data_IF_457422176290
#
_entry.id   IF_457422176290
#
_cell.length_a   1.000
_cell.length_b   1.000
_cell.length_c   1.000
_cell.angle_alpha   90.00
_cell.angle_beta   90.00
_cell.angle_gamma   90.00
#
_symmetry.space_group_name_H-M   'P 1'
#
loop_
_entity.id
_entity.type
_entity.pdbx_description
1 polymer ?
#
# COMPACT_ATOMS: atom_id res chain seq x y z
N UNK A 1 -5.99 -9.90 24.71
CA UNK A 1 -5.51 -10.99 24.65
C UNK A 1 -5.41 -11.69 25.89
N UNK A 2 -5.88 -13.20 26.04
CA UNK A 2 -5.71 -14.27 27.47
C UNK A 2 -3.99 -13.71 27.96
N UNK A 3 -4.32 -13.16 29.14
CA UNK A 3 -3.06 -13.07 29.90
C UNK A 3 -3.15 -13.81 31.11
N UNK A 4 -1.82 -14.63 31.77
CA UNK A 4 -1.89 -15.06 32.90
C UNK A 4 -2.03 -13.89 34.26
N UNK A 5 -3.07 -14.01 35.19
CA UNK A 5 -3.34 -12.82 36.49
C UNK A 5 -2.12 -12.80 37.36
N UNK A 6 -0.59 -12.75 36.96
CA UNK A 6 0.09 -12.61 37.90
C UNK A 6 -0.23 -10.97 38.30
N UNK A 7 0.19 -10.73 39.67
CA UNK A 7 -0.68 -9.88 40.45
C UNK A 7 1.06 -9.62 41.58
N UNK A 8 1.37 -8.64 41.85
CA UNK A 8 2.15 -7.76 43.00
C UNK A 8 2.30 -8.86 44.26
N UNK A 9 2.78 -9.50 44.52
CA UNK A 9 3.02 -10.00 46.40
C UNK A 9 2.85 -9.13 47.22
N UNK A 10 2.16 -9.35 48.48
CA UNK A 10 1.85 -8.30 49.22
C UNK A 10 3.21 -8.33 49.99
N UNK A 11 3.55 -7.40 51.08
CA UNK A 11 4.70 -6.46 51.46
C UNK A 11 5.61 -7.35 52.55
N UNK A 12 5.50 -8.88 52.45
CA UNK A 12 5.85 -9.61 53.66
C UNK A 12 7.56 -10.03 53.34
N UNK A 13 7.83 -10.17 52.14
CA UNK A 13 9.13 -10.26 51.93
C UNK A 13 9.77 -8.81 51.18
N UNK A 14 11.20 -8.95 50.46
CA UNK A 14 12.27 -8.09 50.20
C UNK A 14 12.29 -8.81 49.03
N UNK A 15 11.76 -10.19 48.36
CA UNK A 15 11.57 -10.75 47.57
C UNK A 15 10.67 -10.93 46.59
N UNK A 16 9.45 -10.34 47.13
CA UNK A 16 8.42 -9.86 46.42
C UNK A 16 8.89 -9.20 45.29
N UNK A 17 9.28 -8.26 45.43
CA UNK A 17 9.03 -6.95 44.01
C UNK A 17 10.36 -7.48 43.11
N UNK A 18 11.01 -8.49 42.94
CA UNK A 18 11.95 -9.20 41.76
C UNK A 18 11.15 -10.42 40.76
N UNK A 19 10.20 -10.83 42.21
CA UNK A 19 9.35 -12.00 41.16
C UNK A 19 8.28 -11.18 40.72
N UNK A 20 7.55 -10.05 40.81
CA UNK A 20 6.93 -8.75 40.41
C UNK A 20 6.92 -8.41 39.06
N UNK A 21 8.19 -8.24 39.20
CA UNK A 21 9.23 -7.73 37.99
C UNK A 21 9.02 -9.06 36.94
N UNK A 22 9.51 -10.08 37.30
CA UNK A 22 9.76 -10.93 36.38
C UNK A 22 8.19 -11.37 35.78
N UNK A 23 7.27 -11.55 36.80
CA UNK A 23 5.81 -11.75 36.48
C UNK A 23 5.29 -10.61 35.22
N UNK A 24 5.44 -9.43 35.58
CA UNK A 24 5.09 -8.33 35.22
C UNK A 24 5.94 -8.45 33.38
N UNK A 25 7.02 -9.00 32.99
CA UNK A 25 7.50 -9.00 31.85
C UNK A 25 7.18 -10.47 30.95
N UNK A 26 6.44 -11.52 31.15
CA UNK A 26 6.41 -12.72 31.32
C UNK A 26 4.86 -12.30 30.66
N UNK A 27 3.84 -11.23 31.26
CA UNK A 27 2.49 -10.43 30.92
C UNK A 27 2.95 -9.82 29.89
N UNK A 28 4.53 -9.39 29.28
CA UNK A 28 4.32 -8.27 28.40
C UNK A 28 4.50 -9.28 27.31
N UNK A 29 5.35 -10.67 27.29
CA UNK A 29 5.76 -11.75 26.34
C UNK A 29 4.27 -11.99 25.70
N UNK A 30 3.18 -12.73 27.18
CA UNK A 30 2.64 -13.41 26.26
C UNK A 30 1.44 -12.14 25.93
N UNK A 31 1.61 -10.79 25.87
CA UNK A 31 0.60 -10.34 25.00
C UNK A 31 1.03 -10.17 23.93
N UNK A 32 2.30 -9.79 23.92
CA UNK A 32 2.97 -9.52 22.25
C UNK A 32 3.00 -10.92 21.23
N UNK A 33 3.37 -11.98 22.07
CA UNK A 33 2.91 -13.39 21.44
C UNK A 33 1.20 -14.23 21.19
N UNK A 34 0.26 -13.12 21.78
CA UNK A 34 -0.87 -13.30 21.82
C UNK A 34 -1.13 -14.94 21.94
N UNK A 35 -0.77 -15.47 23.07
CA UNK A 35 -0.99 -16.68 23.09
C UNK A 35 -2.83 -17.44 23.46
N UNK A 36 -2.13 -18.60 23.08
CA UNK A 36 -3.78 -19.39 23.16
C UNK A 36 -3.85 -20.18 24.42
N UNK A 37 -5.14 -20.46 24.49
CA UNK A 37 -5.88 -20.88 25.82
C UNK A 37 -6.98 -22.48 25.28
N UNK A 38 -6.55 -23.11 26.09
CA UNK A 38 -7.42 -24.06 26.76
C UNK A 38 -8.03 -24.40 27.44
N UNK A 39 -9.70 -24.72 27.73
CA UNK A 39 -10.26 -25.40 28.46
C UNK A 39 -10.59 -26.63 29.04
N UNK A 40 -10.55 -26.45 30.42
CA UNK A 40 -10.55 -27.89 31.27
C UNK A 40 -11.90 -27.90 32.32
N UNK A 41 -12.71 -29.27 32.33
CA UNK A 41 -13.80 -28.78 32.65
C UNK A 41 -13.67 -30.14 33.75
N UNK A 42 -14.36 -30.47 35.27
CA UNK A 42 -13.96 -31.51 36.30
C UNK A 42 -12.57 -31.73 36.29
N UNK A 43 -11.43 -30.95 36.26
CA UNK A 43 -10.35 -31.16 36.84
C UNK A 43 -10.03 -30.89 38.53
N UNK A 44 -9.51 -32.86 38.69
CA UNK A 44 -9.40 -32.75 39.71
C UNK A 44 -8.15 -31.80 40.55
N UNK A 45 -8.17 -31.36 41.74
CA UNK A 45 -7.46 -30.44 42.62
C UNK A 45 -6.68 -31.84 43.82
N UNK A 46 -5.46 -31.39 43.81
CA UNK A 46 -4.97 -32.36 44.59
C UNK A 46 -4.86 -31.50 45.97
N UNK A 47 -4.80 -31.96 47.64
CA UNK A 47 -5.03 -30.79 49.02
C UNK A 47 -3.37 -31.35 49.06
N UNK A 48 -2.61 -30.15 49.11
CA UNK A 48 -1.71 -30.11 50.13
C UNK A 48 -1.59 -30.74 51.46
N UNK A 49 -0.87 -31.63 51.56
CA UNK A 49 -0.95 -32.46 52.38
C UNK A 49 1.03 -32.61 53.70
N UNK A 50 1.28 -31.95 53.26
CA UNK A 50 2.87 -32.06 53.64
C UNK A 50 3.24 -30.90 54.58
N UNK A 51 1.99 -30.30 55.18
CA UNK A 51 1.76 -28.86 56.45
C UNK A 51 2.09 -30.41 57.52
N UNK A 52 2.91 -29.59 58.42
CA UNK A 52 3.19 -30.11 60.07
C UNK A 52 2.14 -30.03 60.90
N UNK A 53 1.44 -28.93 60.92
CA UNK A 53 0.02 -28.77 61.46
C UNK A 53 -0.77 -29.33 60.62
N UNK A 54 -2.13 -30.41 61.39
CA UNK A 54 -2.60 -31.11 60.55
C UNK A 54 -4.00 -30.24 60.76
N UNK A 55 -4.38 -28.93 60.92
CA UNK A 55 -5.39 -28.49 61.17
C UNK A 55 -5.05 -27.73 59.89
N UNK A 56 -4.18 -27.32 58.78
CA UNK A 56 -3.85 -26.73 57.88
C UNK A 56 -3.98 -27.43 56.65
N UNK A 57 -3.89 -29.21 56.96
CA UNK A 57 -4.33 -29.79 56.29
C UNK A 57 -5.94 -29.59 55.24
N UNK A 58 -5.75 -30.13 54.06
CA UNK A 58 -7.23 -30.03 53.17
C UNK A 58 -7.50 -28.92 53.07
N UNK A 59 -6.93 -27.30 53.29
CA UNK A 59 -7.40 -26.43 53.14
C UNK A 59 -6.64 -25.88 51.84
N UNK A 60 -5.50 -26.36 51.10
CA UNK A 60 -4.69 -25.89 49.78
C UNK A 60 -4.71 -27.29 48.91
N UNK A 61 -5.83 -26.70 47.80
CA UNK A 61 -5.39 -27.43 46.63
C UNK A 61 -5.31 -27.00 45.60
N UNK A 62 -4.15 -27.84 44.54
CA UNK A 62 -3.39 -27.45 43.57
C UNK A 62 -3.75 -28.38 42.47
N UNK A 63 -4.16 -27.76 41.16
CA UNK A 63 -3.71 -28.27 39.86
C UNK A 63 -2.39 -28.72 39.56
N UNK A 64 -2.60 -30.11 38.60
CA UNK A 64 -0.97 -29.98 38.05
C UNK A 64 -0.84 -28.71 36.96
N UNK A 65 -2.14 -28.56 36.20
CA UNK A 65 -1.96 -27.34 35.19
C UNK A 65 -2.27 -25.86 35.77
N UNK A 66 -1.20 -24.71 35.52
CA UNK A 66 -1.23 -23.26 35.79
C UNK A 66 -1.39 -22.54 34.93
N UNK A 67 -1.05 -21.43 35.61
CA UNK A 67 -1.69 -20.58 34.67
C UNK A 67 -2.98 -20.20 34.56
N UNK A 68 -3.82 -20.30 35.12
CA UNK A 68 -5.30 -20.20 34.76
C UNK A 68 -5.47 -18.29 34.20
N UNK A 69 -6.67 -18.54 33.43
CA UNK A 69 -6.93 -17.02 33.25
C UNK A 69 -8.32 -16.54 34.06
N UNK A 70 -8.45 -15.19 34.27
CA UNK A 70 -9.81 -14.58 35.26
C UNK A 70 -10.93 -14.51 34.05
N UNK A 71 -11.13 -14.44 32.80
CA UNK A 71 -11.79 -14.34 32.12
C UNK A 71 -12.46 -15.84 31.12
N UNK A 72 -12.88 -16.24 31.15
CA UNK A 72 -14.17 -16.66 32.18
C UNK A 72 -13.06 -17.18 33.97
N UNK A 73 -14.18 -16.88 34.88
CA UNK A 73 -13.61 -16.98 36.11
C UNK A 73 -13.67 -17.63 36.18
N UNK A 74 -12.63 -19.19 36.96
CA UNK A 74 -12.81 -20.44 37.26
C UNK A 74 -13.84 -20.67 38.35
N UNK A 75 -14.31 -22.01 38.21
CA UNK A 75 -15.50 -22.63 38.59
C UNK A 75 -15.07 -23.53 39.62
N UNK A 76 -15.31 -23.60 41.20
CA UNK A 76 -14.89 -24.71 41.63
C UNK A 76 -16.23 -25.60 42.31
N UNK A 77 -15.69 -26.35 42.55
CA UNK A 77 -16.74 -27.55 42.80
C UNK A 77 -16.37 -28.57 44.05
N UNK A 78 -16.70 -29.14 44.62
CA UNK A 78 -16.89 -30.16 45.97
C UNK A 78 -18.04 -31.02 45.77
N UNK A 79 -17.55 -32.19 45.84
CA UNK A 79 -18.29 -33.61 45.60
C UNK A 79 -19.48 -33.16 44.48
N UNK A 80 -18.92 -32.35 43.52
CA UNK A 80 -20.14 -32.35 42.39
C UNK A 80 -21.06 -31.21 42.37
N UNK A 81 -20.47 -30.44 43.67
CA UNK A 81 -21.42 -29.01 43.68
C UNK A 81 -20.83 -27.84 43.42
N UNK A 82 -21.47 -26.96 42.86
CA UNK A 82 -20.42 -25.45 42.89
C UNK A 82 -20.01 -25.42 44.48
N UNK A 83 -19.06 -24.63 44.49
CA UNK A 83 -18.86 -24.13 45.95
C UNK A 83 -18.89 -22.31 45.77
N UNK A 84 -19.70 -21.92 47.30
CA UNK A 84 -19.58 -20.43 47.10
C UNK A 84 -18.26 -19.74 47.29
N UNK A 85 -17.83 -18.73 46.11
CA UNK A 85 -17.11 -18.43 46.43
C UNK A 85 -16.33 -17.25 47.25
N UNK A 86 -17.48 -17.44 48.42
CA UNK A 86 -17.09 -16.99 49.70
C UNK A 86 -16.38 -18.11 50.78
N UNK A 87 -16.21 -19.11 50.53
CA UNK A 87 -15.71 -20.23 51.14
C UNK A 87 -14.45 -20.49 50.83
N UNK A 88 -13.27 -19.40 49.59
CA UNK A 88 -12.33 -19.78 49.35
C UNK A 88 -11.55 -18.69 48.88
N UNK A 89 -10.49 -18.44 48.61
CA UNK A 89 -9.36 -17.54 47.71
C UNK A 89 -8.74 -18.54 46.90
N UNK A 90 -9.28 -18.14 45.63
CA UNK A 90 -8.33 -18.15 44.33
C UNK A 90 -7.57 -17.47 44.17
N UNK A 91 -6.19 -18.87 43.65
CA UNK A 91 -4.78 -18.13 43.19
C UNK A 91 -4.71 -18.55 41.71
N UNK A 92 -5.21 -17.88 40.45
CA UNK A 92 -5.65 -18.93 39.50
C UNK A 92 -4.12 -18.71 38.32
N UNK A 93 -3.15 -17.44 38.53
CA UNK A 93 -1.89 -17.83 37.93
C UNK A 93 -1.08 -19.41 38.70
N UNK A 94 -1.33 -19.52 40.02
CA UNK A 94 -0.66 -20.64 40.67
C UNK A 94 -1.78 -22.01 40.27
N UNK A 95 -2.83 -21.94 39.72
CA UNK A 95 -3.35 -22.93 39.56
C UNK A 95 -3.83 -23.94 41.32
N UNK A 96 -4.25 -22.91 41.86
CA UNK A 96 -4.93 -23.17 43.42
C UNK A 96 -5.61 -22.51 44.30
N UNK A 97 -6.63 -23.27 44.70
CA UNK A 97 -7.52 -22.58 45.93
C UNK A 97 -7.08 -22.63 47.17
N UNK A 98 -7.22 -21.62 48.15
CA UNK A 98 -7.25 -21.49 49.45
C UNK A 98 -8.34 -21.85 50.09
N UNK A 99 -9.32 -22.34 50.63
CA UNK A 99 -10.54 -22.55 51.93
C UNK A 99 -9.86 -22.21 52.89
N UNK A 100 -11.28 -20.91 53.24
CA UNK A 100 -11.07 -20.43 54.30
C UNK A 100 -11.39 -21.52 55.82
N UNK A 101 -11.70 -22.59 55.62
CA UNK A 101 -12.11 -23.78 56.34
C UNK A 101 -11.85 -25.15 56.11
N UNK A 102 -11.32 -26.14 56.88
CA UNK A 102 -10.62 -27.06 56.57
C UNK A 102 -11.62 -28.00 55.95
N UNK A 103 -11.54 -28.85 54.40
CA UNK A 103 -12.10 -29.87 54.10
C UNK A 103 -12.21 -31.26 54.61
N UNK A 104 -13.48 -31.96 54.36
CA UNK A 104 -12.88 -33.20 54.74
C UNK A 104 -11.94 -34.01 54.02
N UNK A 105 -11.54 -35.36 54.67
CA UNK A 105 -10.36 -36.17 54.30
C UNK A 105 -10.56 -36.46 53.05
N UNK A 106 -12.22 -37.05 52.65
CA UNK A 106 -12.97 -37.47 51.61
C UNK A 106 -13.72 -37.05 50.30
N UNK A 107 -13.11 -35.25 50.73
CA UNK A 107 -14.05 -34.39 50.03
C UNK A 107 -13.15 -34.62 48.23
N UNK A 108 -13.57 -34.69 47.58
CA UNK A 108 -13.73 -34.41 45.98
C UNK A 108 -13.57 -32.94 45.72
N UNK A 109 -12.45 -32.40 45.09
CA UNK A 109 -12.76 -31.23 44.62
C UNK A 109 -11.94 -30.84 43.35
N UNK A 110 -12.98 -30.13 42.57
CA UNK A 110 -12.84 -30.77 41.06
C UNK A 110 -12.77 -28.60 40.53
N UNK A 111 -12.07 -28.08 39.36
CA UNK A 111 -12.34 -27.08 38.72
C UNK A 111 -13.00 -27.33 37.24
N UNK A 112 -13.41 -26.08 37.18
CA UNK A 112 -13.97 -25.76 35.30
C UNK A 112 -12.80 -24.33 35.16
N UNK A 113 -11.81 -24.37 34.45
CA UNK A 113 -10.89 -23.17 34.14
C UNK A 113 -10.46 -23.06 32.93
N UNK A 114 -9.84 -21.86 32.60
CA UNK A 114 -9.59 -21.62 31.27
C UNK A 114 -7.94 -21.23 31.31
N UNK A 115 -7.27 -21.75 30.78
CA UNK A 115 -5.57 -21.87 30.90
C UNK A 115 -4.38 -21.32 29.80
N UNK A 116 -3.01 -20.45 29.47
CA UNK A 116 -2.38 -20.56 28.80
C UNK A 116 -1.86 -21.64 28.11
N UNK A 117 -1.83 -21.88 26.96
CA UNK A 117 -0.94 -22.92 26.50
C UNK A 117 0.50 -22.80 25.93
N UNK A 118 1.18 -23.63 25.54
CA UNK A 118 1.97 -23.09 24.82
C UNK A 118 1.91 -22.90 23.48
N UNK A 119 1.28 -22.50 22.67
CA UNK A 119 0.94 -21.92 21.40
C UNK A 119 0.47 -20.22 21.04
N UNK A 120 0.66 -19.54 20.43
CA UNK A 120 0.72 -18.14 19.92
C UNK A 120 0.11 -18.03 18.63
N UNK A 121 -0.57 -17.32 18.40
CA UNK A 121 -1.53 -16.66 17.21
C UNK A 121 -0.74 -16.40 16.00
N UNK A 122 0.54 -15.07 16.73
CA UNK A 122 1.69 -14.74 15.87
C UNK A 122 2.18 -15.68 14.83
N UNK A 123 2.34 -17.09 15.11
CA UNK A 123 2.95 -18.39 14.51
C UNK A 123 2.17 -18.62 13.29
N UNK A 124 0.56 -18.63 13.33
CA UNK A 124 -0.16 -18.93 12.66
C UNK A 124 -0.39 -17.84 12.16
N UNK A 125 -0.19 -16.45 12.37
CA UNK A 125 -0.31 -15.12 11.50
C UNK A 125 0.76 -15.50 10.36
N UNK A 126 1.76 -15.50 10.94
CA UNK A 126 2.99 -15.79 10.07
C UNK A 126 2.86 -16.56 8.90
N UNK A 127 2.24 -17.89 9.53
CA UNK A 127 2.49 -19.12 8.51
C UNK A 127 1.14 -18.55 7.49
N UNK A 128 0.28 -17.50 7.57
CA UNK A 128 -1.20 -17.68 7.04
C UNK A 128 -0.41 -16.33 5.73
N UNK A 129 0.38 -15.34 6.43
CA UNK A 129 1.28 -14.32 5.31
C UNK A 129 2.19 -15.09 4.86
N UNK A 130 2.89 -16.07 4.93
CA UNK A 130 3.74 -16.68 3.95
C UNK A 130 2.74 -17.49 2.52
N UNK A 131 1.88 -18.09 3.19
CA UNK A 131 0.80 -18.61 2.30
C UNK A 131 -0.01 -17.64 1.34
N UNK A 132 -0.18 -16.74 1.44
CA UNK A 132 -0.54 -15.81 1.33
C UNK A 132 0.42 -14.62 -0.32
N UNK A 133 1.96 -14.80 0.60
CA UNK A 133 2.69 -14.43 -0.41
C UNK A 133 2.60 -15.48 -1.41
N UNK A 134 3.09 -16.87 -1.35
CA UNK A 134 3.20 -18.04 -2.52
C UNK A 134 1.58 -17.77 -3.14
N UNK A 135 0.57 -17.90 -2.96
CA UNK A 135 -0.38 -17.73 -3.50
C UNK A 135 -0.60 -15.80 -4.99
N UNK A 136 0.11 -14.99 -4.08
CA UNK A 136 0.51 -13.92 -5.00
C UNK A 136 1.53 -14.26 -5.60
N UNK A 137 1.98 -14.81 -5.94
CA UNK A 137 3.31 -15.41 -7.02
C UNK A 137 2.93 -16.40 -8.23
N UNK A 138 1.87 -17.01 -7.63
CA UNK A 138 0.93 -18.24 -8.22
C UNK A 138 0.40 -17.16 -9.03
N UNK A 139 -0.78 -16.29 -8.65
CA UNK A 139 -1.51 -15.54 -9.42
C UNK A 139 -0.75 -14.65 -10.45
N UNK A 140 0.76 -14.15 -9.64
CA UNK A 140 1.70 -13.64 -10.87
C UNK A 140 1.97 -14.16 -12.01
N UNK A 141 1.85 -15.56 -11.98
CA UNK A 141 2.10 -16.54 -12.87
C UNK A 141 1.39 -17.26 -13.98
N UNK A 142 0.02 -16.62 -14.23
CA UNK A 142 -0.51 -16.35 -14.87
C UNK A 142 -0.35 -17.40 -16.16
N UNK A 143 -1.84 -17.97 -16.83
CA UNK A 143 -1.44 -19.42 -17.65
C UNK A 143 -1.09 -18.63 -18.66
N UNK A 144 0.23 -18.75 -19.39
CA UNK A 144 0.40 -18.26 -20.50
C UNK A 144 2.16 -18.42 -20.93
N UNK A 145 3.09 -18.67 -19.83
CA UNK A 145 4.27 -18.86 -20.83
C UNK A 145 4.46 -20.43 -20.78
N UNK A 146 4.27 -20.57 -22.01
CA UNK A 146 4.46 -22.22 -22.29
C UNK A 146 6.02 -21.91 -22.73
N UNK A 147 6.85 -22.86 -22.16
CA UNK A 147 8.23 -23.22 -22.41
C UNK A 147 9.41 -21.71 -22.87
N UNK A 148 10.48 -22.51 -21.91
CA UNK A 148 11.72 -22.26 -21.02
C UNK A 148 11.88 -21.03 -20.49
N UNK A 149 12.66 -21.10 -19.66
CA UNK A 149 12.76 -20.69 -18.56
C UNK A 149 12.52 -19.42 -18.13
N UNK A 150 11.57 -19.39 -17.24
CA UNK A 150 10.83 -18.82 -15.98
C UNK A 150 12.33 -18.29 -15.33
N UNK A 151 13.36 -18.17 -15.47
CA UNK A 151 14.36 -17.03 -15.06
C UNK A 151 13.75 -15.94 -14.16
N UNK A 152 13.85 -15.87 -13.12
CA UNK A 152 13.46 -14.99 -11.72
C UNK A 152 14.89 -13.35 -12.38
N UNK A 153 14.27 -13.19 -13.16
CA UNK A 153 15.10 -11.64 -14.07
C UNK A 153 15.12 -10.97 -12.58
N UNK A 154 15.84 -10.76 -11.47
CA UNK A 154 16.49 -9.74 -10.73
C UNK A 154 17.20 -9.02 -11.62
N UNK A 155 17.02 -8.03 -12.82
CA UNK A 155 18.30 -7.89 -13.82
C UNK A 155 16.83 -6.85 -14.33
N UNK A 156 17.20 -5.40 -13.35
CA UNK A 156 16.58 -4.20 -14.37
C UNK A 156 15.62 -4.19 -15.05
N UNK A 157 14.47 -4.40 -14.21
CA UNK A 157 13.35 -3.95 -14.55
C UNK A 157 12.53 -3.51 -13.60
N UNK A 158 12.59 -2.28 -13.15
CA UNK A 158 11.58 -1.69 -12.04
C UNK A 158 10.33 -2.45 -12.05
N UNK A 159 9.41 -2.70 -11.92
CA UNK A 159 7.86 -2.65 -12.09
C UNK A 159 7.15 -1.66 -12.16
N UNK A 160 7.68 -0.39 -13.35
CA UNK A 160 7.25 0.75 -13.37
C UNK A 160 5.63 0.84 -13.82
N UNK A 161 4.47 -0.02 -12.50
CA UNK A 161 3.36 0.18 -12.50
C UNK A 161 3.45 1.74 -11.85
N UNK A 162 2.41 2.60 -12.12
CA UNK A 162 2.08 3.79 -12.11
C UNK A 162 1.66 4.22 -10.00
N UNK A 163 2.26 4.12 -9.37
CA UNK A 163 2.10 4.05 -8.11
C UNK A 163 1.53 5.83 -7.89
N UNK A 164 0.87 6.35 -6.95
CA UNK A 164 0.18 7.00 -7.18
C UNK A 164 1.24 8.21 -6.34
N UNK A 165 1.36 9.46 -7.32
CA UNK A 165 1.74 10.45 -6.79
C UNK A 165 3.42 10.74 -7.31
N UNK A 166 3.75 10.17 -8.05
CA UNK A 166 5.39 10.31 -8.60
C UNK A 166 5.33 10.74 -10.65
N UNK A 167 4.40 11.06 -10.98
CA UNK A 167 4.49 11.86 -12.10
C UNK A 167 3.37 12.97 -12.72
N UNK A 168 3.96 14.37 -12.64
CA UNK A 168 2.95 15.34 -13.11
C UNK A 168 2.80 15.84 -14.34
N UNK A 169 3.15 15.05 -15.30
CA UNK A 169 2.85 15.32 -16.52
C UNK A 169 1.03 15.00 -17.25
N UNK A 170 0.76 13.72 -16.82
CA UNK A 170 -0.50 13.39 -16.48
C UNK A 170 -1.54 13.62 -15.67
N UNK A 171 -2.47 14.71 -15.41
CA UNK A 171 -3.20 15.11 -13.69
C UNK A 171 -4.69 13.97 -14.09
N UNK A 172 -4.08 13.41 -12.75
CA UNK A 172 -5.38 12.45 -12.43
C UNK A 172 -6.59 12.71 -12.31
N UNK A 173 -7.71 12.38 -12.75
CA UNK A 173 -8.72 13.60 -12.66
C UNK A 173 -9.54 13.25 -11.03
N UNK A 174 -9.22 13.18 -10.27
CA UNK A 174 -9.11 13.30 -8.79
C UNK A 174 -8.24 14.25 -7.85
N UNK A 175 -7.19 14.19 -9.06
CA UNK A 175 -6.07 15.08 -8.63
C UNK A 175 -6.14 16.81 -9.37
N UNK A 176 -7.84 17.07 -8.62
CA UNK A 176 -7.82 18.82 -8.93
C UNK A 176 -6.85 19.70 -8.46
N UNK A 177 -5.64 20.11 -8.81
CA UNK A 177 -5.00 21.14 -7.90
C UNK A 177 -5.69 22.71 -7.54
N UNK A 178 -7.19 22.45 -8.45
CA UNK A 178 -7.91 24.22 -8.01
C UNK A 178 -8.79 23.79 -6.99
N UNK A 179 -9.57 22.12 -7.13
CA UNK A 179 -10.61 21.83 -6.26
C UNK A 179 -10.53 21.02 -5.09
N UNK A 180 -10.95 21.00 -3.80
CA UNK A 180 -10.72 19.87 -3.07
C UNK A 180 -11.43 18.91 -3.29
N UNK A 181 -12.91 19.25 -3.40
CA UNK A 181 -13.92 18.14 -3.67
C UNK A 181 -13.51 17.42 -5.15
N UNK A 182 -13.21 16.08 -5.15
CA UNK A 182 -13.17 14.93 -6.27
C UNK A 182 -14.16 14.46 -6.69
N UNK A 183 -14.33 14.18 -7.98
CA UNK A 183 -15.48 13.38 -8.84
C UNK A 183 -14.64 11.88 -8.85
N UNK A 184 -15.44 11.02 -7.84
CA UNK A 184 -15.28 9.48 -7.95
C UNK A 184 -15.25 8.81 -9.62
N UNK A 185 -14.33 8.91 -10.15
CA UNK A 185 -14.47 8.06 -11.71
C UNK A 185 -12.97 7.36 -12.09
N UNK A 186 -13.57 5.88 -12.16
CA UNK A 186 -11.90 4.73 -12.75
C UNK A 186 -10.78 5.39 -12.99
N UNK A 187 -9.94 5.89 -12.59
CA UNK A 187 -8.79 6.74 -12.34
C UNK A 187 -7.95 6.47 -13.45
N UNK A 188 -7.43 5.36 -13.65
CA UNK A 188 -6.27 5.00 -14.82
C UNK A 188 -6.87 3.81 -15.94
N UNK A 189 -8.14 4.47 -16.24
CA UNK A 189 -8.14 3.92 -17.93
C UNK A 189 -6.73 3.86 -19.14
N UNK A 190 -5.63 3.08 -19.05
CA UNK A 190 -4.54 2.70 -19.67
C UNK A 190 -5.06 2.48 -21.61
N UNK A 191 -4.15 3.11 -22.55
CA UNK A 191 -4.23 3.24 -23.73
C UNK A 191 -3.31 2.59 -24.38
N UNK A 192 -3.20 1.55 -25.27
CA UNK A 192 -1.96 0.65 -25.55
C UNK A 192 -2.13 1.11 -27.43
N UNK A 193 -1.24 1.40 -27.85
CA UNK A 193 -1.04 1.46 -29.10
C UNK A 193 -1.92 2.35 -29.86
N UNK A 194 -1.25 3.25 -29.12
CA UNK A 194 -1.79 4.46 -30.20
C UNK A 194 -0.93 5.13 -31.21
N UNK A 195 -1.26 5.19 -32.27
CA UNK A 195 -0.63 5.27 -33.65
C UNK A 195 -0.15 6.90 -33.75
N UNK A 196 1.09 7.38 -33.51
CA UNK A 196 1.59 8.81 -33.55
C UNK A 196 2.08 9.07 -34.98
N UNK A 197 1.87 9.99 -35.48
CA UNK A 197 2.35 10.24 -36.59
C UNK A 197 4.15 11.00 -36.52
N UNK A 198 5.19 10.43 -37.75
CA UNK A 198 6.07 10.98 -37.31
C UNK A 198 6.22 12.31 -37.70
N UNK A 199 7.66 13.01 -37.72
CA UNK A 199 7.24 14.20 -38.25
C UNK A 199 6.43 15.32 -37.53
N UNK A 200 5.71 15.00 -36.09
CA UNK A 200 5.03 15.77 -35.33
C UNK A 200 5.51 15.93 -34.01
N UNK A 201 5.33 17.26 -33.80
CA UNK A 201 5.57 17.63 -32.30
C UNK A 201 4.00 17.41 -31.39
N UNK A 202 4.08 16.63 -30.79
CA UNK A 202 2.40 16.61 -29.75
C UNK A 202 2.92 17.20 -28.39
N UNK A 203 2.59 18.47 -28.19
CA UNK A 203 2.79 19.39 -26.75
C UNK A 203 1.37 19.06 -25.64
N UNK A 204 1.59 19.00 -24.51
CA UNK A 204 0.66 18.96 -23.40
C UNK A 204 0.57 19.56 -22.37
N UNK A 205 -0.20 20.09 -21.94
CA UNK A 205 0.06 21.20 -20.50
C UNK A 205 0.39 20.65 -19.64
N UNK A 206 0.96 20.72 -18.59
CA UNK A 206 1.03 20.41 -17.05
C UNK A 206 1.81 21.67 -16.61
N UNK A 207 1.29 21.96 -15.26
CA UNK A 207 1.33 23.25 -14.22
C UNK A 207 2.02 22.58 -13.36
N UNK A 208 2.95 23.66 -12.87
CA UNK A 208 3.83 22.91 -11.81
C UNK A 208 3.49 23.75 -10.57
N UNK A 209 3.14 23.40 -9.41
CA UNK A 209 2.26 24.27 -8.04
C UNK A 209 3.55 24.58 -7.15
N UNK A 210 4.70 23.76 -7.40
CA UNK A 210 6.02 24.88 -6.60
C UNK A 210 7.01 24.54 -7.47
N UNK A 211 8.28 24.90 -7.03
CA UNK A 211 9.48 24.96 -7.32
C UNK A 211 10.07 23.42 -7.72
N UNK A 212 10.62 23.17 -8.79
CA UNK A 212 10.51 21.22 -8.70
C UNK A 212 11.66 21.16 -9.77
N UNK A 213 12.20 20.39 -9.50
CA UNK A 213 13.60 19.51 -10.33
C UNK A 213 13.02 18.42 -10.85
N UNK A 214 13.12 18.17 -12.12
CA UNK A 214 12.74 17.12 -13.07
C UNK A 214 14.25 16.53 -13.56
N UNK A 215 14.50 15.33 -13.24
CA UNK A 215 15.70 14.43 -13.33
C UNK A 215 15.87 13.84 -14.85
N UNK A 216 14.24 13.05 -15.23
CA UNK A 216 14.36 12.54 -16.30
C UNK A 216 12.87 12.57 -16.57
N UNK A 217 13.00 12.37 -17.96
CA UNK A 217 11.47 11.71 -18.81
C UNK A 217 11.91 10.28 -19.53
N UNK A 218 10.36 9.75 -19.59
CA UNK A 218 10.46 8.93 -20.12
C UNK A 218 8.99 8.40 -21.17
N UNK A 219 9.34 7.57 -21.83
CA UNK A 219 7.91 7.12 -23.30
C UNK A 219 8.13 5.72 -23.36
N UNK A 220 6.56 5.23 -23.69
CA UNK A 220 6.60 3.74 -23.62
C UNK A 220 6.10 3.67 -24.70
N UNK A 221 6.52 2.70 -25.50
CA UNK A 221 6.35 2.42 -27.11
C UNK A 221 5.75 0.99 -26.97
N UNK A 222 5.08 0.84 -28.03
CA UNK A 222 3.77 -0.41 -27.97
C UNK A 222 5.18 -1.35 -28.70
N UNK A 223 5.20 -0.79 -30.24
CA UNK A 223 6.00 -0.84 -31.55
C UNK A 223 6.45 -0.20 -32.82
N UNK A 224 6.90 -0.06 -33.31
CA UNK A 224 7.51 0.66 -34.77
C UNK A 224 8.21 0.02 -35.67
N UNK A 225 7.62 0.42 -36.88
CA UNK A 225 8.13 -0.48 -37.82
C UNK A 225 9.56 0.06 -38.10
N UNK A 226 10.57 0.24 -37.52
CA UNK A 226 11.81 0.02 -36.81
C UNK A 226 12.34 0.63 -36.16
N UNK A 227 13.13 0.71 -35.62
CA UNK A 227 14.08 1.81 -34.57
C UNK A 227 13.29 2.87 -34.25
N UNK A 228 12.81 3.67 -33.37
CA UNK A 228 11.89 5.11 -32.68
C UNK A 228 12.64 5.47 -32.35
N UNK A 229 13.03 7.06 -32.98
CA UNK A 229 13.91 7.74 -32.55
C UNK A 229 12.44 9.17 -32.37
N UNK A 230 13.18 9.58 -30.75
CA UNK A 230 12.07 10.60 -29.77
C UNK A 230 12.94 11.60 -29.03
N UNK A 231 12.37 12.65 -28.52
CA UNK A 231 12.83 13.57 -28.17
C UNK A 231 11.69 14.22 -27.19
N UNK A 232 11.90 14.61 -26.15
CA UNK A 232 11.38 14.86 -24.86
C UNK A 232 11.63 16.73 -25.07
N UNK A 233 10.53 17.54 -25.28
CA UNK A 233 10.60 19.09 -25.24
C UNK A 233 10.54 19.61 -24.02
N UNK A 234 10.30 20.48 -23.24
CA UNK A 234 9.52 21.45 -22.28
C UNK A 234 9.69 23.42 -22.91
N UNK A 235 8.45 23.24 -23.65
CA UNK A 235 7.71 25.10 -23.88
C UNK A 235 7.62 25.31 -22.73
N UNK A 236 7.69 26.99 -22.64
CA UNK A 236 6.94 27.47 -21.49
C UNK A 236 5.53 27.84 -22.43
N UNK A 237 4.23 28.30 -21.34
CA UNK A 237 3.01 29.23 -21.89
C UNK A 237 3.55 30.02 -22.42
N UNK A 238 2.69 31.22 -23.04
CA UNK A 238 2.91 32.70 -23.84
C UNK A 238 1.65 33.10 -22.61
N UNK A 239 1.23 32.51 -21.78
CA UNK A 239 0.39 33.29 -20.98
C UNK A 239 -0.97 33.12 -21.26
N UNK A 240 -1.77 32.98 -22.64
CA UNK A 240 -3.11 32.18 -23.18
C UNK A 240 -3.50 31.11 -22.98
N UNK A 241 -2.39 30.04 -22.69
CA UNK A 241 -2.81 28.51 -22.60
C UNK A 241 -2.20 28.03 -23.99
N UNK A 242 -0.86 28.37 -24.70
CA UNK A 242 -0.58 27.56 -25.78
C UNK A 242 1.10 28.08 -25.39
N UNK A 243 2.15 26.62 -25.99
CA UNK A 243 3.10 26.26 -26.01
C UNK A 243 3.81 27.43 -26.84
N UNK A 244 5.13 28.06 -26.50
CA UNK A 244 5.50 29.18 -26.20
C UNK A 244 7.31 28.78 -26.88
N UNK A 245 8.16 29.37 -25.97
CA UNK A 245 9.42 29.12 -26.21
C UNK A 245 9.84 27.84 -25.41
N UNK A 246 11.11 27.57 -26.53
CA UNK A 246 11.70 25.94 -25.48
C UNK A 246 12.46 26.41 -24.74
N UNK A 247 12.07 25.69 -23.35
CA UNK A 247 13.04 25.89 -22.58
C UNK A 247 14.32 24.76 -22.49
N UNK A 248 13.83 23.36 -22.48
CA UNK A 248 14.79 21.95 -22.61
C UNK A 248 14.57 21.33 -24.16
N UNK A 249 15.08 20.60 -24.25
CA UNK A 249 15.31 19.55 -25.06
C UNK A 249 15.90 18.40 -24.73
N UNK A 250 15.86 17.58 -24.73
CA UNK A 250 16.09 16.03 -23.95
C UNK A 250 17.62 15.43 -25.39
N UNK A 251 18.46 14.79 -24.72
CA UNK A 251 19.35 14.21 -26.03
C UNK A 251 17.77 13.11 -26.82
N UNK A 252 18.46 12.74 -27.42
CA UNK A 252 17.61 11.55 -28.58
C UNK A 252 17.77 10.39 -27.59
N UNK A 253 16.36 9.82 -27.70
CA UNK A 253 15.73 8.36 -27.40
C UNK A 253 15.70 7.65 -28.59
N UNK A 254 16.62 6.35 -28.26
CA UNK A 254 16.80 5.19 -29.43
C UNK A 254 15.57 4.13 -28.71
N UNK A 255 14.24 3.81 -29.08
CA UNK A 255 13.78 2.61 -28.63
C UNK A 255 13.84 1.58 -29.30
N UNK A 256 13.72 0.68 -29.29
CA UNK A 256 13.79 -0.91 -30.20
C UNK A 256 12.52 -0.85 -30.79
N UNK A 257 12.32 -1.59 -32.33
CA UNK A 257 10.97 -1.53 -33.03
C UNK A 257 9.99 -2.32 -32.18
N UNK A 258 10.00 -3.67 -31.36
CA UNK A 258 9.12 -4.36 -30.38
C UNK A 258 8.81 -3.63 -29.07
N UNK A 259 9.54 -2.54 -29.01
CA UNK A 259 8.54 -1.63 -28.07
C UNK A 259 9.63 -1.67 -26.55
N UNK A 260 8.66 -0.91 -25.69
CA UNK A 260 9.35 -1.05 -24.10
C UNK A 260 9.67 0.61 -23.54
N UNK A 261 10.30 0.88 -22.91
CA UNK A 261 10.38 2.16 -22.17
C UNK A 261 12.00 2.93 -22.91
N UNK A 262 11.87 3.75 -23.56
CA UNK A 262 12.89 5.00 -23.45
C UNK A 262 13.06 6.19 -22.65
N UNK A 263 14.17 6.40 -22.36
CA UNK A 263 14.68 7.34 -21.43
C UNK A 263 15.48 8.19 -21.85
N UNK A 264 15.02 9.33 -21.37
CA UNK A 264 16.42 10.76 -21.68
C UNK A 264 16.20 11.25 -20.23
N UNK A 265 17.51 11.68 -19.53
CA UNK A 265 18.01 12.25 -18.39
C UNK A 265 17.71 14.90 -18.76
N UNK A 266 16.94 14.69 -18.10
CA UNK A 266 16.86 16.30 -18.18
C UNK A 266 17.34 17.48 -17.13
N UNK A 267 17.55 16.94 -15.87
CA UNK A 267 18.00 18.02 -14.77
C UNK A 267 17.98 19.65 -15.60
N UNK A 268 16.79 19.73 -15.26
CA UNK A 268 15.60 21.06 -15.49
C UNK A 268 15.34 21.48 -14.21
N UNK A 269 14.66 22.16 -13.84
CA UNK A 269 14.54 23.25 -12.59
C UNK A 269 13.58 24.33 -13.09
N UNK A 270 12.38 23.91 -12.38
CA UNK A 270 11.14 24.91 -13.00
C UNK A 270 10.37 25.59 -12.02
N UNK A 271 10.12 26.91 -12.02
CA UNK A 271 9.09 27.62 -11.28
C UNK A 271 8.35 27.24 -10.83
N UNK A 272 7.39 27.58 -10.51
CA UNK A 272 5.71 27.59 -10.21
C UNK A 272 5.19 28.25 -11.58
N UNK A 273 4.02 27.46 -12.41
CA UNK A 273 4.06 28.15 -13.41
C UNK A 273 2.99 26.95 -14.61
N UNK A 274 2.40 27.66 -15.46
CA UNK A 274 1.98 26.60 -16.81
C UNK A 274 3.25 26.15 -17.12
N UNK A 275 3.06 24.80 -18.10
CA UNK A 275 4.22 24.50 -19.28
C UNK A 275 4.08 23.81 -20.11
N UNK A 276 4.23 23.08 -21.32
CA UNK A 276 3.98 22.33 -22.06
C UNK A 276 5.48 21.08 -22.37
N UNK A 277 4.99 20.07 -22.44
CA UNK A 277 5.51 18.92 -22.27
C UNK A 277 5.34 18.12 -23.68
N UNK A 278 6.17 18.34 -24.52
CA UNK A 278 6.16 17.71 -25.75
C UNK A 278 7.27 16.74 -26.22
N UNK A 279 6.89 15.82 -27.16
CA UNK A 279 7.05 14.59 -27.99
C UNK A 279 7.65 14.83 -29.20
N UNK A 280 8.56 15.05 -29.64
CA UNK A 280 9.23 15.15 -31.18
C UNK A 280 9.31 13.59 -31.61
N UNK A 281 8.54 13.11 -32.43
CA UNK A 281 8.70 11.69 -33.06
C UNK A 281 9.46 11.81 -34.63
N UNK A 282 10.04 11.00 -34.99
CA UNK A 282 11.07 10.48 -35.85
C UNK A 282 10.63 9.89 -36.65
N UNK A 283 9.26 8.88 -36.61
CA UNK A 283 8.50 8.04 -37.45
C UNK A 283 6.83 7.65 -36.94
N UNK A 284 6.13 7.32 -37.72
CA UNK A 284 5.27 6.67 -37.55
C UNK A 284 5.61 5.68 -36.42
N UNK A 285 4.87 5.58 -35.03
CA UNK A 285 4.79 4.92 -33.86
C UNK A 285 3.78 4.59 -33.28
N UNK A 286 3.64 3.74 -32.75
CA UNK A 286 2.31 3.21 -31.80
C UNK A 286 2.72 3.41 -30.16
N UNK A 287 2.68 4.19 -29.52
CA UNK A 287 2.51 4.75 -28.37
C UNK A 287 1.50 3.98 -27.07
N UNK A 288 1.62 3.97 -25.32
CA UNK A 288 1.20 3.41 -25.27
C UNK A 288 0.83 4.70 -23.99
N UNK A 289 -0.29 5.38 -23.23
CA UNK A 289 -0.48 5.77 -22.60
C UNK A 289 -1.74 6.25 -21.98
N UNK A 290 -2.80 7.01 -21.55
CA UNK A 290 -3.80 7.04 -21.06
C UNK A 290 -5.01 7.31 -21.47
N UNK A 291 -6.34 6.86 -21.74
CA UNK A 291 -7.42 7.52 -21.93
C UNK A 291 -7.42 8.74 -21.27
N UNK A 292 -8.13 9.55 -22.07
CA UNK A 292 -9.02 11.51 -21.78
C UNK A 292 -9.86 11.08 -20.52
N UNK A 293 -10.49 9.95 -20.52
CA UNK A 293 -10.88 9.87 -18.83
C UNK A 293 -10.24 9.82 -17.86
N UNK A 294 -9.29 9.65 -17.76
CA UNK A 294 -7.99 9.17 -16.97
C UNK A 294 -7.49 10.67 -16.56
N UNK A 295 -7.55 11.80 -17.61
CA UNK A 295 -6.55 12.77 -17.33
C UNK A 295 -7.24 14.05 -17.51
N UNK A 296 -6.86 15.22 -16.52
CA UNK A 296 -7.59 16.27 -16.39
C UNK A 296 -7.28 17.01 -17.65
N UNK A 297 -7.86 17.62 -18.96
CA UNK A 297 -7.62 18.79 -19.86
C UNK A 297 -7.56 19.69 -18.88
N UNK A 298 -6.53 20.34 -18.84
CA UNK A 298 -6.70 21.52 -17.87
C UNK A 298 -6.74 22.80 -18.56
N UNK A 299 -6.76 22.94 -19.96
CA UNK A 299 -7.40 23.68 -20.55
C UNK A 299 -9.00 23.51 -20.81
N UNK A 300 -9.73 24.13 -19.77
CA UNK A 300 -11.24 24.82 -20.17
C UNK A 300 -11.73 25.64 -20.91
N UNK A 301 -11.86 24.75 -22.58
CA UNK A 301 -11.70 26.17 -23.32
C UNK A 301 -12.86 27.26 -23.51
N UNK A 302 -12.64 28.07 -23.20
CA UNK A 302 -13.60 29.46 -23.35
C UNK A 302 -13.71 29.39 -24.83
N UNK A 303 -15.33 28.51 -25.41
CA UNK A 303 -15.45 28.91 -26.52
C UNK A 303 -15.44 30.10 -27.56
N UNK A 304 -16.09 31.42 -26.58
CA UNK A 304 -15.86 32.69 -27.44
C UNK A 304 -15.03 32.74 -27.88
N UNK A 305 -13.87 32.67 -27.87
CA UNK A 305 -12.63 33.47 -28.50
C UNK A 305 -12.23 32.56 -29.55
N UNK A 306 -12.61 31.41 -30.06
CA UNK A 306 -12.36 29.95 -31.33
C UNK A 306 -13.10 29.78 -31.72
N UNK A 307 -14.47 30.16 -31.33
CA UNK A 307 -15.93 29.94 -32.49
C UNK A 307 -16.24 31.40 -33.40
N UNK A 308 -15.21 32.15 -32.92
CA UNK A 308 -15.06 33.28 -33.92
C UNK A 308 -14.26 32.79 -35.44
N UNK A 309 -13.78 31.84 -35.42
CA UNK A 309 -12.61 31.49 -36.70
C UNK A 309 -12.69 30.57 -37.28
N UNK A 310 -14.06 29.50 -36.77
CA UNK A 310 -14.26 28.42 -37.28
C UNK A 310 -15.77 28.12 -37.92
N UNK A 311 -15.80 28.07 -39.42
CA UNK A 311 -17.41 28.14 -39.87
C UNK A 311 -18.36 26.85 -39.30
N UNK A 312 -17.77 25.95 -38.45
CA UNK A 312 -18.11 24.88 -37.76
C UNK A 312 -18.29 25.36 -36.45
N UNK A 313 -19.96 25.20 -35.35
CA UNK A 313 -19.55 25.52 -34.33
C UNK A 313 -18.96 24.18 -33.68
N UNK A 314 -17.78 23.63 -33.02
CA UNK A 314 -17.71 22.60 -32.22
C UNK A 314 -18.40 22.55 -31.00
N UNK A 315 -19.25 21.53 -31.08
CA UNK A 315 -19.94 20.74 -29.54
C UNK A 315 -18.93 21.47 -28.47
N UNK A 316 -19.54 22.01 -27.47
CA UNK A 316 -19.28 22.67 -26.05
C UNK A 316 -18.43 21.72 -25.58
N UNK A 317 -19.13 20.05 -25.56
CA UNK A 317 -18.25 18.86 -25.06
C UNK A 317 -16.90 18.27 -25.34
N UNK A 318 -16.47 18.97 -26.25
CA UNK A 318 -14.84 18.81 -27.25
C UNK A 318 -13.84 18.85 -26.32
N UNK A 319 -13.44 17.66 -25.41
CA UNK A 319 -12.34 18.01 -25.47
C UNK A 319 -10.84 17.83 -25.78
N UNK A 320 -10.14 18.63 -25.93
CA UNK A 320 -8.49 18.85 -26.41
C UNK A 320 -8.06 18.71 -25.41
N UNK A 321 -6.72 17.50 -25.70
CA UNK A 321 -5.30 17.49 -25.18
C UNK A 321 -4.40 17.96 -25.61
N UNK A 322 -4.10 18.59 -26.23
CA UNK A 322 -3.21 19.92 -26.02
C UNK A 322 -2.68 20.49 -27.68
N UNK A 323 -1.56 20.60 -28.29
CA UNK A 323 -1.27 21.07 -29.47
C UNK A 323 -0.33 20.14 -30.19
N UNK A 324 -0.69 20.26 -31.31
CA UNK A 324 -0.08 19.42 -32.71
C UNK A 324 0.75 19.82 -33.47
N UNK A 325 2.04 19.77 -33.83
CA UNK A 325 2.46 20.80 -34.74
C UNK A 325 3.12 19.23 -36.09
N UNK A 326 2.38 19.70 -36.94
CA UNK A 326 2.79 18.53 -38.15
C UNK A 326 3.98 18.80 -39.34
N UNK A 327 4.21 18.39 -40.13
CA UNK A 327 5.31 18.49 -40.60
C UNK A 327 6.70 19.34 -40.11
N UNK A 328 7.24 18.79 -39.15
CA UNK A 328 8.07 19.14 -38.49
C UNK A 328 9.35 18.39 -38.66
N UNK A 329 9.92 18.15 -39.22
CA UNK A 329 11.33 17.26 -39.57
C UNK A 329 12.03 17.24 -38.51
N UNK A 330 12.17 16.13 -38.10
CA UNK A 330 12.66 15.08 -37.12
C UNK A 330 14.20 15.57 -36.87
N UNK A 331 14.63 16.32 -35.82
CA UNK A 331 16.20 16.71 -35.30
C UNK A 331 15.77 17.45 -34.08
N UNK A 332 16.67 18.65 -33.89
CA UNK A 332 16.20 19.87 -32.75
C UNK A 332 14.88 20.31 -32.69
N UNK A 333 14.33 20.42 -31.60
CA UNK A 333 13.20 21.05 -31.24
C UNK A 333 13.22 22.12 -31.71
N UNK A 334 12.29 22.72 -32.28
CA UNK A 334 12.36 24.45 -32.55
C UNK A 334 12.27 25.56 -30.93
N UNK A 335 12.84 26.63 -31.31
CA UNK A 335 13.15 27.23 -30.35
C UNK A 335 11.82 28.22 -29.81
N UNK A 336 11.08 28.52 -30.83
CA UNK A 336 9.50 28.65 -30.99
C UNK A 336 8.53 27.57 -31.51
N UNK A 337 7.44 27.21 -30.43
CA UNK A 337 6.54 26.34 -30.71
C UNK A 337 6.19 26.46 -32.67
N UNK A 338 5.72 25.69 -33.16
CA UNK A 338 5.66 26.02 -34.84
C UNK A 338 4.06 26.79 -34.87
N UNK A 339 4.04 27.48 -35.55
CA UNK A 339 3.09 27.97 -36.40
C UNK A 339 1.58 27.47 -36.73
N UNK A 340 2.47 25.91 -37.51
CA UNK A 340 1.56 25.09 -37.76
C UNK A 340 0.81 24.16 -36.39
N UNK A 341 1.12 24.57 -35.22
CA UNK A 341 0.72 24.01 -34.47
C UNK A 341 -0.85 24.38 -33.94
N UNK A 342 -1.74 23.29 -33.78
CA UNK A 342 -3.24 23.37 -33.60
C UNK A 342 -3.58 22.63 -32.61
N UNK A 343 -4.87 23.00 -31.89
CA UNK A 343 -5.18 22.13 -30.94
C UNK A 343 -5.60 20.94 -31.36
N UNK A 344 -5.28 19.73 -31.11
CA UNK A 344 -5.79 18.26 -31.47
C UNK A 344 -6.71 17.92 -30.33
N UNK A 345 -8.01 17.43 -30.40
CA UNK A 345 -8.80 15.98 -29.94
C UNK A 345 -7.87 15.13 -30.04
N UNK A 346 -7.68 14.67 -28.60
CA UNK A 346 -6.95 12.84 -28.32
C UNK A 346 -8.22 12.51 -27.54
N UNK A 347 -8.79 11.40 -27.92
CA UNK A 347 -9.25 10.46 -27.02
C UNK A 347 -8.31 9.77 -25.99
N UNK A 348 -6.78 9.98 -26.20
CA UNK A 348 -5.87 8.96 -25.63
C UNK A 348 -4.51 10.08 -25.30
N UNK A 349 -4.10 10.00 -24.07
CA UNK A 349 -2.57 11.06 -24.17
C UNK A 349 -1.62 10.12 -23.75
N UNK A 350 -0.53 10.31 -24.90
CA UNK A 350 0.90 9.36 -24.68
C UNK A 350 1.87 11.03 -24.70
N UNK A 351 1.65 11.20 -23.79
CA UNK A 351 2.68 12.60 -23.45
C UNK A 351 3.64 11.76 -22.87
N UNK A 352 5.21 12.36 -22.62
CA UNK A 352 6.39 12.39 -22.00
C UNK A 352 5.98 12.20 -20.61
N UNK A 353 6.61 11.19 -19.81
CA UNK A 353 6.37 11.33 -18.65
C UNK A 353 7.39 11.85 -17.70
N UNK A 354 7.35 12.99 -16.68
CA UNK A 354 8.06 13.39 -15.88
C UNK A 354 8.35 12.63 -14.50
N UNK A 355 9.85 12.68 -13.98
CA UNK A 355 10.22 12.06 -12.84
C UNK A 355 10.73 12.98 -12.59
N UNK A 356 10.55 13.56 -11.30
CA UNK A 356 11.54 14.00 -10.38
C UNK A 356 12.22 13.67 -9.39
N UNK A 357 13.46 14.39 -9.07
CA UNK A 357 14.41 14.22 -8.49
C UNK A 357 14.43 14.50 -6.88
#
# INVERSE_FOLDING_TARGET
>A
MAKTPYRDLASESILSAHLSGVQHDVNKIQDVLGMKTDVKENHPLLPVTDQEDSTLRFRIYEADIRNWTTQPEPVIYRDGTVVDPGEYELYPAYGAVVFVAQQHTDAEVTADFTHIIGEANILDDIAQHAQEIEQIKENMQGPGSGTEEAVIRVGGVEPFYPVAGTYLSHYRRDYNPIIESGYHTESHRPAFGILVYGNTIDAFPFPITRKTTFVRAGLCLRNGNGTVRAKVGIYADDGTGRPSNLIFQSPEMTIAADGGWGYADLQVELQPGLYWIARHDGADAYWNGLHQMSAIPLMRFNGETFLQNLAERPNPHTVFGGYRATNITYGNMPQTFPTSGELFRRDYYCSPWLITG
#
